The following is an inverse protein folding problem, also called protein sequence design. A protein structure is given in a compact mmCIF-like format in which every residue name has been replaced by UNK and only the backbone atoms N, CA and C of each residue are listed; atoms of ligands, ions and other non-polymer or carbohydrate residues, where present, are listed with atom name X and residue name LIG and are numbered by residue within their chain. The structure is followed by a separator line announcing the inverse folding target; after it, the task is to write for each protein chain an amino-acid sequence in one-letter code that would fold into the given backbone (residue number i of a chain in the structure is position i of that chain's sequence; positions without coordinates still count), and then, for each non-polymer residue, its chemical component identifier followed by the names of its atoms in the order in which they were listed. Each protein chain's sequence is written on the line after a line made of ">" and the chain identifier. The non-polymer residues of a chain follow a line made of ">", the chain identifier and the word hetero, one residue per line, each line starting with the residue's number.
data_IF_871055475956
#
_entry.id   IF_871055475956
#
_cell.length_a   1.000
_cell.length_b   1.000
_cell.length_c   1.000
_cell.angle_alpha   90.00
_cell.angle_beta   90.00
_cell.angle_gamma   90.00
#
_symmetry.space_group_name_H-M   'P 1'
#
loop_
_entity.id
_entity.type
_entity.pdbx_description
1 polymer ?
#
# COMPACT_ATOMS: atom_id res chain seq x y z
N UNK A 1 -21.51 14.15 9.04
CA UNK A 1 -20.79 12.61 9.00
C UNK A 1 -19.27 12.70 8.79
N UNK A 2 -17.86 12.77 9.37
CA UNK A 2 -16.83 12.64 8.85
C UNK A 2 -16.74 12.44 7.36
N UNK A 3 -16.04 12.30 7.17
CA UNK A 3 -16.06 11.57 5.14
C UNK A 3 -14.90 10.51 5.76
N UNK A 4 -14.85 9.20 5.70
CA UNK A 4 -13.96 8.34 5.65
C UNK A 4 -12.75 8.83 5.04
N UNK A 5 -11.89 8.88 5.77
CA UNK A 5 -10.04 9.23 4.41
C UNK A 5 -9.72 7.95 4.54
N UNK A 6 -9.17 7.40 3.92
CA UNK A 6 -8.52 6.07 3.51
C UNK A 6 -7.28 6.52 2.65
N UNK A 7 -6.18 5.59 3.34
CA UNK A 7 -4.57 5.91 2.86
C UNK A 7 -4.15 4.27 2.15
N UNK A 8 -4.37 4.76 0.93
CA UNK A 8 -4.23 3.51 0.05
C UNK A 8 -2.39 3.40 -0.17
N UNK A 9 -2.48 2.63 0.13
CA UNK A 9 -0.27 2.34 0.00
C UNK A 9 -0.26 0.87 -0.64
N UNK A 10 0.86 0.95 -1.41
CA UNK A 10 1.78 -0.23 -1.92
C UNK A 10 3.03 -0.57 -1.41
N UNK A 11 4.02 -1.06 -1.32
CA UNK A 11 5.43 -0.99 -0.91
C UNK A 11 5.92 -1.96 -1.71
N UNK A 12 6.78 -1.80 -2.13
CA UNK A 12 8.30 -2.61 -2.81
C UNK A 12 9.30 -2.70 -2.23
N UNK A 13 10.11 -4.34 -2.23
CA UNK A 13 10.85 -5.04 -1.23
C UNK A 13 11.63 -4.97 -2.67
N UNK A 14 13.25 -5.27 -1.25
CA UNK A 14 14.66 -5.01 -2.05
C UNK A 14 14.99 -6.66 -2.21
N UNK A 15 14.08 -7.89 -1.14
CA UNK A 15 14.53 -8.80 -1.30
C UNK A 15 13.24 -9.70 -0.61
N UNK A 16 13.48 -11.16 -0.90
CA UNK A 16 12.66 -11.96 -0.24
C UNK A 16 12.38 -12.13 0.86
N UNK A 17 12.98 -11.27 2.09
CA UNK A 17 12.69 -11.32 3.72
C UNK A 17 11.31 -10.47 3.71
N UNK A 18 11.26 -9.40 2.97
CA UNK A 18 10.46 -9.06 3.11
C UNK A 18 10.44 -7.99 4.23
N UNK A 19 11.24 -7.84 4.88
CA UNK A 19 11.57 -6.99 5.82
C UNK A 19 12.03 -5.65 6.18
N UNK A 20 12.28 -4.96 4.76
CA UNK A 20 12.03 -3.46 4.96
C UNK A 20 11.82 -2.96 3.42
N UNK A 21 11.19 -1.87 2.85
CA UNK A 21 10.88 -1.11 1.67
C UNK A 21 11.46 -0.95 0.97
N UNK A 22 11.91 -0.72 -0.23
CA UNK A 22 12.60 -0.15 -1.14
C UNK A 22 11.65 0.47 -2.37
N UNK A 23 10.04 0.83 -1.87
CA UNK A 23 9.56 2.07 -2.63
C UNK A 23 8.23 2.22 -1.94
N UNK A 24 7.75 3.38 -2.09
CA UNK A 24 6.06 3.45 -1.58
C UNK A 24 5.57 4.40 -2.28
N UNK A 25 4.40 4.15 -2.67
CA UNK A 25 3.24 4.86 -3.06
C UNK A 25 2.17 4.85 -2.27
N UNK A 26 1.57 5.91 -2.52
CA UNK A 26 0.62 6.22 -1.33
C UNK A 26 -0.54 7.20 -1.95
N UNK A 27 -1.76 6.86 -2.00
CA UNK A 27 -2.85 7.39 -2.72
C UNK A 27 -3.78 7.80 -1.66
N UNK A 28 -4.65 8.93 -1.16
CA UNK A 28 -5.41 9.47 -0.10
C UNK A 28 -6.73 9.81 -1.30
N UNK A 29 -7.74 8.90 -0.52
CA UNK A 29 -9.16 9.01 -1.00
C UNK A 29 -10.50 8.96 0.14
N UNK A 30 -10.44 10.44 -0.28
CA UNK A 30 -11.76 11.39 0.36
C UNK A 30 -12.77 11.56 -0.59
N UNK A 31 -13.69 10.95 -0.30
CA UNK A 31 -15.20 11.48 -0.65
C UNK A 31 -15.23 10.89 -2.26
N UNK A 32 -14.71 9.50 -2.35
CA UNK A 32 -14.85 8.70 -3.66
C UNK A 32 -14.01 9.25 -4.51
N UNK A 33 -12.87 9.87 -4.39
CA UNK A 33 -11.70 10.87 -5.28
C UNK A 33 -10.36 10.54 -4.87
N UNK A 34 -9.63 10.38 -5.67
CA UNK A 34 -8.01 10.41 -4.96
C UNK A 34 -8.01 12.03 -5.02
N UNK A 35 -7.75 12.38 -3.73
CA UNK A 35 -6.94 14.10 -3.09
C UNK A 35 -6.22 13.80 -2.62
N UNK A 36 -5.08 13.31 -3.10
CA UNK A 36 -3.31 13.38 -2.72
C UNK A 36 -2.60 12.34 -3.00
N UNK A 37 -1.62 12.04 -4.06
CA UNK A 37 -1.08 11.04 -4.12
C UNK A 37 0.82 11.68 -4.05
N UNK A 38 1.84 10.24 -3.96
CA UNK A 38 2.64 10.44 -3.58
C UNK A 38 3.73 9.20 -3.33
N UNK A 39 5.05 9.12 -3.56
CA UNK A 39 5.76 8.14 -4.10
C UNK A 39 6.99 8.45 -3.45
N UNK A 40 7.41 7.50 -2.98
CA UNK A 40 9.48 7.57 -2.52
C UNK A 40 10.09 6.19 -2.69
N UNK A 41 11.02 6.49 -3.28
CA UNK A 41 12.20 5.62 -2.93
C UNK A 41 12.74 5.46 -1.14
N UNK A 42 12.58 4.29 -1.27
CA UNK A 42 13.44 4.25 0.22
C UNK A 42 14.72 3.09 0.10
N UNK A 43 15.99 3.63 0.55
CA UNK A 43 17.04 2.94 1.11
C UNK A 43 17.14 2.08 1.63
N UNK A 44 16.48 0.91 1.99
CA UNK A 44 16.60 -0.15 2.79
C UNK A 44 17.28 -0.88 3.23
N UNK A 45 18.69 -0.04 3.49
CA UNK A 45 19.80 -0.73 4.07
C UNK A 45 19.90 -2.20 4.07
N UNK A 46 19.90 -2.74 3.21
CA UNK A 46 19.25 -4.55 2.59
C UNK A 46 20.03 -4.84 1.41
N UNK A 47 20.66 -5.77 1.43
CA UNK A 47 21.08 -6.41 -0.40
C UNK A 47 19.72 -6.38 -1.04
N UNK A 48 20.05 -6.37 -1.79
CA UNK A 48 18.93 -6.58 -3.29
C UNK A 48 18.85 -7.57 -3.76
N UNK A 49 17.97 -8.74 -4.19
CA UNK A 49 17.78 -10.16 -4.48
C UNK A 49 17.60 -9.75 -6.11
N UNK A 50 18.45 -10.29 -7.59
CA UNK A 50 17.92 -10.32 -8.34
C UNK A 50 16.69 -10.47 -9.18
N UNK A 51 16.25 -11.33 -8.66
CA UNK A 51 14.64 -11.56 -8.53
C UNK A 51 13.57 -10.20 -8.39
N UNK A 52 14.04 -9.51 -7.43
CA UNK A 52 13.44 -8.17 -6.82
C UNK A 52 13.53 -7.24 -7.97
N UNK A 53 14.74 -7.09 -8.28
CA UNK A 53 15.28 -6.07 -9.01
C UNK A 53 14.82 -6.37 -10.34
N UNK A 54 14.96 -7.29 -10.70
CA UNK A 54 13.94 -7.66 -12.41
C UNK A 54 12.48 -7.50 -11.95
N UNK A 55 12.04 -7.58 -11.21
CA UNK A 55 10.27 -7.13 -11.13
C UNK A 55 10.08 -5.99 -10.70
N UNK A 56 10.55 -4.93 -10.14
CA UNK A 56 10.12 -3.78 -9.69
C UNK A 56 11.24 -2.70 -10.37
N UNK A 57 12.27 -3.05 -11.22
CA UNK A 57 13.52 -2.20 -11.67
C UNK A 57 14.15 -1.68 -10.70
N UNK A 58 13.93 -1.96 -9.23
CA UNK A 58 14.80 -1.34 -8.24
C UNK A 58 16.11 -2.10 -8.04
N UNK A 59 17.15 -1.32 -7.73
CA UNK A 59 18.48 -1.35 -7.45
C UNK A 59 19.16 -0.69 -6.47
N UNK A 60 20.28 -0.76 -6.18
CA UNK A 60 20.56 -0.69 -5.02
C UNK A 60 21.39 1.10 -5.60
N UNK A 61 21.86 1.29 -6.64
CA UNK A 61 21.45 2.56 -7.17
C UNK A 61 20.80 3.40 -7.12
N UNK A 62 19.32 3.14 -7.55
CA UNK A 62 18.21 3.35 -7.43
C UNK A 62 17.63 4.38 -6.36
N UNK A 63 18.18 3.42 -5.27
CA UNK A 63 17.91 4.31 -3.58
C UNK A 63 18.98 4.65 -3.21
N UNK A 64 20.41 5.15 -3.87
CA UNK A 64 21.18 5.51 -2.86
C UNK A 64 21.26 6.79 -2.45
N UNK A 65 20.37 7.57 -2.66
CA UNK A 65 20.27 8.94 -2.54
C UNK A 65 19.13 8.94 -1.89
N UNK A 66 18.00 8.07 -1.56
CA UNK A 66 16.90 7.99 -0.96
C UNK A 66 16.98 7.89 0.39
N UNK A 67 15.84 8.96 1.07
CA UNK A 67 15.91 8.58 2.56
C UNK A 67 15.84 7.13 3.15
N UNK A 68 16.00 7.05 4.19
CA UNK A 68 16.05 5.54 4.87
C UNK A 68 14.71 5.38 5.33
N UNK A 69 14.13 4.63 5.97
CA UNK A 69 12.37 4.13 6.41
C UNK A 69 12.35 5.26 7.44
N UNK A 70 13.68 5.46 8.84
CA UNK A 70 12.92 6.68 9.54
C UNK A 70 13.01 7.95 9.19
N UNK A 71 13.88 8.23 8.42
CA UNK A 71 13.73 9.69 7.92
C UNK A 71 12.18 10.10 6.69
N UNK A 72 12.22 8.85 5.91
CA UNK A 72 10.66 9.15 5.83
C UNK A 72 9.50 9.42 6.49
N UNK A 73 9.50 8.16 7.71
CA UNK A 73 8.58 7.96 8.48
C UNK A 73 7.70 9.09 9.22
N UNK A 74 9.04 9.95 9.33
CA UNK A 74 9.04 11.20 9.95
C UNK A 74 7.73 12.04 9.07
N UNK A 75 8.33 11.80 8.27
CA UNK A 75 7.02 12.87 7.21
C UNK A 75 5.77 12.03 6.75
N UNK A 76 5.30 10.96 6.64
CA UNK A 76 4.58 9.75 5.90
C UNK A 76 3.34 9.63 7.46
N UNK A 77 3.95 9.54 8.70
CA UNK A 77 3.24 8.95 9.42
C UNK A 77 2.08 9.80 10.20
N UNK A 78 2.56 11.00 10.15
CA UNK A 78 1.16 11.97 9.99
C UNK A 78 -0.05 11.84 9.26
N UNK A 79 0.17 11.09 7.68
CA UNK A 79 -0.85 10.63 6.77
C UNK A 79 -1.05 9.24 7.36
N UNK A 80 -0.37 8.61 7.66
CA UNK A 80 -0.89 7.13 8.02
C UNK A 80 -1.75 7.29 9.41
N UNK A 81 -1.35 8.11 9.98
CA UNK A 81 -2.72 8.37 11.45
C UNK A 81 -4.05 9.22 11.36
N UNK A 82 -3.90 9.46 10.14
CA UNK A 82 -5.11 10.44 9.62
C UNK A 82 -6.52 9.36 8.82
N UNK A 83 -6.28 8.03 8.76
CA UNK A 83 -7.20 7.43 8.24
C UNK A 83 -7.39 6.04 8.32
N UNK A 84 -8.02 5.29 7.45
CA UNK A 84 -7.86 3.97 7.60
C UNK A 84 -6.58 3.91 6.63
N UNK A 85 -6.25 2.42 6.52
CA UNK A 85 -4.98 2.43 6.02
C UNK A 85 -5.26 0.94 4.51
N UNK A 86 -5.28 1.02 3.80
CA UNK A 86 -5.72 0.26 2.59
C UNK A 86 -4.52 -0.17 1.85
N UNK A 87 -4.88 -1.08 1.27
CA UNK A 87 -3.52 -2.09 0.05
C UNK A 87 -4.41 -3.34 -0.10
N UNK A 88 -3.63 -3.33 -1.48
CA UNK A 88 -3.73 -4.62 -2.43
C UNK A 88 -3.28 -5.60 -2.16
N UNK A 89 -4.12 -7.04 -0.90
CA UNK A 89 -3.09 -7.75 -0.39
C UNK A 89 -2.63 -7.72 0.99
N UNK A 90 -3.69 -6.71 1.60
CA UNK A 90 -2.60 -5.39 2.49
C UNK A 90 -2.06 -6.37 3.87
N UNK A 91 -2.26 -7.49 3.84
CA UNK A 91 -1.35 -8.65 4.74
C UNK A 91 0.14 -8.59 4.64
N UNK A 92 0.53 -7.97 3.05
CA UNK A 92 2.03 -7.99 2.78
C UNK A 92 2.43 -6.68 3.13
N UNK A 93 1.50 -5.85 2.51
CA UNK A 93 2.17 -4.31 3.00
C UNK A 93 2.10 -3.59 4.57
N UNK A 94 1.05 -4.27 5.09
CA UNK A 94 1.22 -4.34 6.37
C UNK A 94 2.10 -4.96 7.28
N UNK A 95 2.44 -5.74 6.82
CA UNK A 95 3.74 -6.72 7.01
C UNK A 95 4.91 -6.32 6.63
N UNK A 96 5.24 -5.92 6.44
CA UNK A 96 6.54 -4.85 5.20
C UNK A 96 6.28 -3.84 6.49
N UNK A 97 5.41 -2.87 6.43
CA UNK A 97 4.96 -1.80 7.60
C UNK A 97 5.56 -2.06 8.87
N UNK A 98 4.91 -2.98 9.59
CA UNK A 98 5.28 -3.45 10.73
C UNK A 98 6.55 -3.99 11.36
N UNK A 99 7.15 -4.98 10.40
CA UNK A 99 8.64 -5.57 10.10
C UNK A 99 9.50 -3.56 10.07
N UNK A 100 9.17 -2.50 9.04
CA UNK A 100 10.32 -1.64 9.08
C UNK A 100 10.16 -0.89 10.53
N UNK A 101 8.77 -0.54 11.43
CA UNK A 101 9.03 -0.11 12.60
C UNK A 101 9.70 -0.63 13.70
N UNK A 102 9.47 -2.09 13.73
CA UNK A 102 10.29 -3.14 14.54
C UNK A 102 11.82 -3.04 14.31
N UNK A 103 12.54 -3.25 13.30
CA UNK A 103 13.60 -3.03 12.99
C UNK A 103 14.30 -2.28 13.09
N UNK A 104 13.37 -0.83 13.07
CA UNK A 104 13.78 0.16 13.03
C UNK A 104 13.66 1.07 14.74
N UNK A 105 13.46 -0.16 15.38
CA UNK A 105 12.85 0.37 16.86
C UNK A 105 11.92 1.33 17.15
N UNK A 106 11.09 1.75 16.00
CA UNK A 106 10.21 3.01 16.27
C UNK A 106 8.45 1.88 16.35
N UNK A 107 8.10 2.73 17.59
CA UNK A 107 6.81 2.82 17.97
C UNK A 107 6.05 3.53 17.55
N UNK A 108 5.06 3.62 16.64
CA UNK A 108 4.05 4.11 16.34
C UNK A 108 2.61 3.61 17.17
N UNK A 109 1.57 2.52 16.95
CA UNK A 109 0.52 2.31 17.65
C UNK A 109 0.95 0.85 17.81
N UNK A 110 -0.02 0.20 18.87
CA UNK A 110 -0.35 -1.48 19.26
C UNK A 110 -1.20 -1.78 17.81
N UNK A 111 -1.97 -0.93 17.19
CA UNK A 111 -3.15 -1.75 15.81
C UNK A 111 -3.28 -0.34 15.32
N UNK A 112 -3.52 -0.84 13.91
CA UNK A 112 -4.08 0.54 13.08
C UNK A 112 -4.93 -0.59 12.90
N UNK A 113 -6.12 0.70 11.80
CA UNK A 113 -7.38 0.13 11.45
C UNK A 113 -6.88 -0.01 9.80
N UNK A 114 -7.18 -1.04 9.12
CA UNK A 114 -6.87 -1.23 7.74
C UNK A 114 -7.98 -1.92 7.12
N UNK A 115 -8.20 -1.58 6.07
CA UNK A 115 -8.86 -2.31 5.23
C UNK A 115 -7.78 -3.47 3.41
N UNK A 116 -8.70 -4.69 3.12
CA UNK A 116 -7.78 -5.28 2.21
C UNK A 116 -8.98 -5.29 0.63
N UNK A 117 -8.13 -4.59 -0.02
CA UNK A 117 -9.41 -4.67 -1.73
C UNK A 117 -9.30 -5.75 -2.02
N UNK A 118 -8.45 -6.94 -1.78
CA UNK A 118 -8.83 -8.44 -2.75
C UNK A 118 -9.49 -8.70 -1.40
N UNK A 119 -9.02 -9.01 0.02
CA UNK A 119 -11.05 -9.30 0.83
C UNK A 119 -12.09 -8.74 0.41
N UNK A 120 -12.44 -7.27 0.28
CA UNK A 120 -13.41 -6.84 -0.81
C UNK A 120 -14.15 -7.50 -1.78
N UNK A 121 -12.95 -7.35 -2.58
CA UNK A 121 -13.51 -8.19 -4.02
C UNK A 121 -14.12 -9.63 -4.02
N UNK A 122 -13.04 -10.37 -3.44
CA UNK A 122 -13.23 -11.90 -3.12
C UNK A 122 -15.44 -11.64 -2.78
N UNK A 123 -15.14 -10.88 -1.82
CA UNK A 123 -17.08 -10.98 -1.30
C UNK A 123 -18.32 -10.03 -1.97
N UNK A 124 -17.65 -9.23 -2.47
CA UNK A 124 -18.56 -8.26 -3.53
C UNK A 124 -18.55 -8.93 -4.88
N UNK A 125 -17.81 -9.25 -5.83
CA UNK A 125 -17.60 -9.91 -6.93
C UNK A 125 -17.06 -11.65 -6.86
N UNK A 126 -17.66 -12.80 -6.46
CA UNK A 126 -17.51 -13.58 -6.07
C UNK A 126 -16.90 -14.37 -7.88
N UNK A 127 -16.08 -15.25 -7.51
CA UNK A 127 -15.71 -16.36 -8.50
C UNK A 127 -15.32 -15.91 -9.93
N UNK A 128 -14.66 -14.52 -9.49
CA UNK A 128 -13.37 -14.27 -10.10
C UNK A 128 -11.76 -13.88 -9.69
N UNK A 129 -11.10 -13.53 -10.96
CA UNK A 129 -9.49 -13.05 -10.27
C UNK A 129 -9.91 -11.85 -9.43
N UNK A 130 -9.01 -11.74 -8.37
CA UNK A 130 -8.70 -10.60 -7.69
C UNK A 130 -6.71 -10.34 -7.46
N UNK A 131 -6.52 -10.46 -8.71
CA UNK A 131 -5.09 -10.28 -8.74
C UNK A 131 -5.46 -8.24 -8.89
N UNK A 132 -4.49 -7.51 -9.03
CA UNK A 132 -4.47 -6.32 -9.52
C UNK A 132 -4.82 -6.22 -10.72
N UNK A 133 -3.67 -6.58 -11.63
CA UNK A 133 -3.66 -6.70 -13.07
C UNK A 133 -5.11 -7.54 -13.43
N UNK A 134 -6.14 -8.29 -13.06
CA UNK A 134 -6.66 -8.98 -13.23
C UNK A 134 -8.30 -7.83 -12.76
N UNK A 135 -7.85 -7.22 -11.63
CA UNK A 135 -8.94 -6.43 -11.16
C UNK A 135 -9.03 -4.55 -12.14
N UNK A 136 -7.63 -4.13 -12.63
CA UNK A 136 -7.22 -3.47 -13.33
C UNK A 136 -8.13 -3.51 -14.72
N UNK A 137 -8.11 -4.43 -15.03
CA UNK A 137 -8.56 -4.91 -16.47
C UNK A 137 -10.04 -5.04 -16.83
N UNK A 138 -10.54 -5.79 -15.62
CA UNK A 138 -12.08 -5.38 -15.09
C UNK A 138 -12.58 -4.52 -15.70
N UNK A 139 -11.99 -3.55 -14.39
CA UNK A 139 -12.57 -2.21 -14.32
C UNK A 139 -12.06 -0.77 -15.60
N UNK A 140 -10.93 -1.30 -16.31
CA UNK A 140 -10.31 -0.14 -17.17
C UNK A 140 -9.65 0.65 -16.67
N UNK A 141 -9.29 0.47 -15.44
CA UNK A 141 -7.53 0.87 -15.12
C UNK A 141 -6.71 0.77 -15.25
N UNK A 142 -5.55 2.04 -15.93
CA UNK A 142 -4.12 1.73 -16.19
C UNK A 142 -3.41 1.57 -15.12
N UNK A 143 -2.32 0.36 -15.81
CA UNK A 143 -1.67 -0.16 -14.38
C UNK A 143 -0.07 -0.17 -15.23
N UNK A 144 0.55 0.29 -14.70
CA UNK A 144 2.32 -0.17 -14.55
C UNK A 144 2.61 -0.70 -13.25
N UNK A 145 2.69 -2.23 -13.69
CA UNK A 145 2.35 -3.10 -12.43
C UNK A 145 4.34 -3.44 -11.93
N UNK A 146 3.56 -3.27 -10.45
CA UNK A 146 5.40 -3.56 -9.70
C UNK A 146 6.21 -1.70 -9.90
N UNK A 147 5.07 -1.18 -9.62
CA UNK A 147 5.86 0.26 -9.01
C UNK A 147 4.63 0.54 -8.27
N UNK A 148 5.01 0.90 -7.33
CA UNK A 148 4.59 1.32 -6.09
C UNK A 148 3.31 2.81 -6.09
N UNK A 149 3.85 3.50 -6.99
CA UNK A 149 2.62 4.67 -7.22
C UNK A 149 1.31 4.11 -8.24
N UNK A 150 1.65 3.61 -9.21
CA UNK A 150 0.91 2.78 -9.68
C UNK A 150 0.12 1.99 -9.18
N UNK A 151 0.57 1.29 -8.05
CA UNK A 151 0.10 -0.25 -7.69
C UNK A 151 -1.32 0.32 -6.66
N UNK A 152 -0.20 1.27 -6.02
CA UNK A 152 -1.42 2.23 -5.20
C UNK A 152 -2.20 3.18 -5.73
N UNK A 153 -2.39 3.89 -6.89
CA UNK A 153 -3.45 4.86 -7.19
C UNK A 153 -4.22 3.55 -8.17
N UNK A 154 -3.56 2.58 -8.64
CA UNK A 154 -5.07 1.69 -9.07
C UNK A 154 -5.68 0.71 -7.75
N UNK A 155 -5.25 0.43 -6.69
CA UNK A 155 -5.61 -0.15 -5.43
C UNK A 155 -7.15 0.80 -5.14
N UNK A 156 -6.64 2.25 -5.24
CA UNK A 156 -7.24 3.55 -4.98
C UNK A 156 -8.53 3.42 -5.35
N UNK A 157 -8.20 3.15 -6.87
CA UNK A 157 -9.20 3.81 -7.74
C UNK A 157 -10.34 2.27 -7.64
N UNK A 158 -9.70 0.97 -7.15
CA UNK A 158 -10.56 -0.62 -7.26
C UNK A 158 -11.16 -0.09 -5.60
N UNK A 159 -10.94 0.81 -4.98
CA UNK A 159 -11.45 1.23 -3.88
C UNK A 159 -12.81 1.62 -3.99
N UNK A 160 -12.54 3.05 -5.01
CA UNK A 160 -13.48 3.77 -5.46
C UNK A 160 -14.84 2.61 -5.66
N UNK A 161 -13.83 2.35 -6.94
CA UNK A 161 -15.44 1.39 -7.87
C UNK A 161 -16.24 0.68 -6.46
N UNK A 162 -15.74 -0.18 -5.55
CA UNK A 162 -16.38 -0.98 -4.79
C UNK A 162 -17.31 0.33 -3.64
N UNK A 163 -16.81 1.15 -3.35
CA UNK A 163 -18.18 2.24 -2.89
C UNK A 163 -18.66 2.72 -3.75
N UNK A 164 -18.38 2.79 -5.46
CA UNK A 164 -19.40 3.65 -6.12
C UNK A 164 -20.65 2.45 -6.05
N UNK A 165 -20.05 0.93 -6.59
CA UNK A 165 -20.90 -0.15 -6.60
C UNK A 165 -21.86 -0.17 -4.97
N UNK A 166 -21.80 0.56 -4.11
CA UNK A 166 -22.58 0.72 -2.46
C UNK A 166 -21.89 0.27 -1.47
N UNK A 167 -20.34 -0.26 -1.56
CA UNK A 167 -19.57 -0.77 -0.78
C UNK A 167 -19.48 -0.18 0.99
N UNK A 168 -20.24 -0.72 1.81
CA UNK A 168 -19.64 -0.12 2.69
C UNK A 168 -18.59 -0.64 3.19
N UNK A 169 -17.17 0.02 3.28
CA UNK A 169 -15.79 -0.25 3.68
C UNK A 169 -15.62 -0.52 5.16
N UNK A 170 -16.56 0.35 5.94
CA UNK A 170 -16.11 -0.23 7.31
C UNK A 170 -16.76 -1.45 7.77
N UNK A 171 -17.56 -2.17 6.83
CA UNK A 171 -17.88 -3.62 6.99
C UNK A 171 -16.79 -4.74 6.63
N UNK A 172 -15.52 -3.44 5.90
CA UNK A 172 -14.41 -4.75 5.75
C UNK A 172 -12.84 -4.56 7.03
N UNK A 173 -12.98 -3.12 7.53
CA UNK A 173 -12.40 -2.33 8.28
C UNK A 173 -11.77 -3.68 9.20
N UNK A 174 -10.37 -3.64 9.44
CA UNK A 174 -10.11 -4.76 10.52
C UNK A 174 -8.72 -4.03 11.56
N UNK A 175 -8.36 -4.67 12.83
CA UNK A 175 -7.23 -4.52 12.76
C UNK A 175 -5.86 -4.54 12.88
N UNK A 176 -4.77 -4.31 12.41
CA UNK A 176 -3.34 -5.00 12.45
C UNK A 176 -2.79 -4.67 13.52
N UNK A 177 -2.27 -5.83 14.01
CA UNK A 177 -1.69 -6.05 15.31
C UNK A 177 -0.34 -5.36 14.75
N UNK A 178 0.73 -4.29 15.24
CA UNK A 178 1.67 -3.98 14.74
C UNK A 178 2.97 -4.26 15.66
#
# INVERSE_FOLDING_TARGET
>A
MKESRFIVFDVETPNRYNSRMSAIGISVVEGRKITESCFSYVNPEQPFDRFNTLLTGIDRRTVADAPTFPELWEKIEPLFSSGILVAHNAVFDMGVLKKCLRDYGIFWKTSAPYCCTVQMGRRLLPGMSHKLDSMCAYYGIGLDHHKADSDSSAAAEILIRYMEAGASVDSFVRQYML
#
